data_IF_054873595381
#
_entry.id   IF_054873595381
#
_cell.length_a   1.000
_cell.length_b   1.000
_cell.length_c   1.000
_cell.angle_alpha   90.00
_cell.angle_beta   90.00
_cell.angle_gamma   90.00
#
_symmetry.space_group_name_H-M   'P 1'
#
loop_
_entity.id
_entity.type
_entity.pdbx_description
1 polymer ?
#
# COMPACT_ATOMS: atom_id res chain seq x y z
N UNK A 1 -9.34 25.52 29.10
CA UNK A 1 -9.90 26.64 28.63
C UNK A 1 -10.66 26.55 27.63
N UNK A 2 -12.11 26.19 27.35
CA UNK A 2 -12.59 26.00 26.06
C UNK A 2 -12.82 27.67 25.87
N UNK A 3 -11.96 27.82 24.72
CA UNK A 3 -12.34 28.99 23.88
C UNK A 3 -13.64 28.42 22.91
N UNK A 4 -14.41 29.83 22.91
CA UNK A 4 -15.90 29.87 22.58
C UNK A 4 -15.70 30.44 21.02
N UNK A 5 -15.67 29.49 19.82
CA UNK A 5 -15.73 29.34 19.07
C UNK A 5 -16.77 30.48 18.28
N UNK A 6 -16.21 31.88 17.75
CA UNK A 6 -17.34 32.89 17.21
C UNK A 6 -17.76 32.40 15.73
N UNK A 7 -18.51 33.01 14.85
CA UNK A 7 -19.66 32.24 13.90
C UNK A 7 -18.82 32.11 12.61
N UNK A 8 -17.85 32.45 12.36
CA UNK A 8 -16.85 32.18 11.38
C UNK A 8 -16.14 31.03 11.80
N UNK A 9 -15.25 30.77 12.60
CA UNK A 9 -15.09 29.42 13.22
C UNK A 9 -15.82 27.78 12.71
N UNK A 10 -17.32 28.03 12.54
CA UNK A 10 -18.56 26.99 12.33
C UNK A 10 -18.12 26.70 10.86
N UNK A 11 -17.98 28.08 10.71
CA UNK A 11 -17.97 27.96 9.35
C UNK A 11 -16.92 27.54 7.92
N UNK A 12 -15.49 27.71 8.81
CA UNK A 12 -14.09 26.97 8.66
C UNK A 12 -14.18 25.21 8.57
N UNK A 13 -14.55 25.13 10.44
CA UNK A 13 -15.08 23.61 10.09
C UNK A 13 -16.05 23.18 9.24
N UNK A 14 -17.43 23.75 8.65
CA UNK A 14 -18.12 23.27 7.93
C UNK A 14 -17.20 23.00 6.14
N UNK A 15 -16.54 23.66 5.89
CA UNK A 15 -16.12 24.16 4.73
C UNK A 15 -15.11 23.04 4.77
N UNK A 16 -13.82 22.88 5.81
CA UNK A 16 -13.17 21.79 5.89
C UNK A 16 -13.49 20.03 6.06
N UNK A 17 -14.26 20.46 6.63
CA UNK A 17 -15.66 19.11 6.39
C UNK A 17 -15.75 18.93 5.02
N UNK A 18 -16.43 19.32 4.24
CA UNK A 18 -17.14 19.34 2.95
C UNK A 18 -15.71 18.83 1.77
N UNK A 19 -14.35 20.02 1.91
CA UNK A 19 -13.29 19.50 1.25
C UNK A 19 -12.68 18.36 1.84
N UNK A 20 -12.88 16.94 2.93
CA UNK A 20 -12.31 16.17 3.67
C UNK A 20 -13.68 15.31 2.64
N UNK A 21 -14.11 15.09 2.37
CA UNK A 21 -15.44 14.42 1.89
C UNK A 21 -16.56 13.90 3.04
N UNK A 22 -16.19 14.80 4.18
CA UNK A 22 -17.20 14.63 5.25
C UNK A 22 -18.92 15.55 4.90
N UNK A 23 -20.03 14.68 4.62
CA UNK A 23 -21.26 14.93 4.44
C UNK A 23 -22.50 14.68 5.62
N UNK A 24 -23.27 15.34 5.43
CA UNK A 24 -24.31 14.85 6.48
C UNK A 24 -24.77 13.40 6.54
N UNK A 25 -25.00 12.69 7.49
CA UNK A 25 -25.03 13.11 8.89
C UNK A 25 -24.10 13.53 9.55
N UNK A 26 -22.55 13.45 9.12
CA UNK A 26 -21.46 13.50 9.41
C UNK A 26 -21.18 14.87 9.85
N UNK A 27 -20.39 15.91 10.72
CA UNK A 27 -20.11 16.92 10.73
C UNK A 27 -18.56 17.15 11.48
N UNK A 28 -17.84 17.45 10.69
CA UNK A 28 -16.64 18.12 11.99
C UNK A 28 -17.29 19.11 12.94
N UNK A 29 -16.87 18.37 13.98
CA UNK A 29 -17.40 19.51 15.54
C UNK A 29 -16.49 20.27 15.95
N UNK A 30 -14.80 19.39 15.77
CA UNK A 30 -13.97 20.30 16.58
C UNK A 30 -12.93 20.56 15.07
N UNK A 31 -11.64 21.71 15.05
CA UNK A 31 -10.74 21.74 13.73
C UNK A 31 -9.55 22.04 15.33
N UNK A 32 -8.35 21.26 14.98
CA UNK A 32 -7.11 22.06 15.03
C UNK A 32 -6.03 22.09 13.63
N UNK A 33 -5.44 23.41 13.48
CA UNK A 33 -4.71 23.48 13.02
C UNK A 33 -3.37 24.02 13.71
N UNK A 34 -2.22 23.12 13.34
CA UNK A 34 -0.77 23.37 13.26
C UNK A 34 -0.11 23.68 12.24
N UNK A 35 0.28 25.26 12.41
CA UNK A 35 0.92 26.13 11.64
C UNK A 35 2.02 25.29 11.38
N UNK A 36 2.93 24.82 12.63
CA UNK A 36 4.40 24.70 12.38
C UNK A 36 5.04 23.27 11.56
N UNK A 37 3.61 22.51 12.59
CA UNK A 37 3.58 20.88 12.07
C UNK A 37 3.21 20.55 10.56
N UNK A 38 2.69 22.00 10.35
CA UNK A 38 2.09 21.90 9.11
C UNK A 38 0.87 21.05 8.68
N UNK A 39 -0.31 20.50 10.35
CA UNK A 39 -1.23 19.51 10.17
C UNK A 39 -2.85 20.42 10.00
N UNK A 40 -3.36 19.60 9.64
CA UNK A 40 -4.61 19.73 10.35
C UNK A 40 -5.17 18.25 10.66
N UNK A 41 -6.46 19.04 12.25
CA UNK A 41 -6.89 17.63 13.13
C UNK A 41 -8.35 18.00 12.78
N UNK A 42 -9.06 16.41 12.30
CA UNK A 42 -11.08 17.17 12.12
C UNK A 42 -11.52 16.63 13.36
N UNK A 43 -12.29 16.42 14.00
CA UNK A 43 -12.89 15.93 14.71
C UNK A 43 -14.04 15.38 13.97
N UNK A 44 -14.84 14.32 13.70
CA UNK A 44 -15.62 14.44 13.22
C UNK A 44 -16.74 13.52 14.20
N UNK A 45 -17.92 13.91 14.15
CA UNK A 45 -19.25 13.13 15.20
C UNK A 45 -20.26 13.55 14.22
N UNK A 46 -21.35 12.46 14.50
CA UNK A 46 -22.61 12.69 13.89
C UNK A 46 -23.07 13.24 14.99
N UNK A 47 -24.53 14.48 13.57
CA UNK A 47 -25.61 15.23 14.90
C UNK A 47 -25.78 13.97 16.09
N UNK A 48 -26.07 14.64 17.20
CA UNK A 48 -26.87 13.88 17.95
C UNK A 48 -27.93 14.69 17.38
N UNK A 49 -29.00 14.36 16.91
CA UNK A 49 -30.02 14.41 16.30
C UNK A 49 -30.73 15.73 17.19
N UNK A 50 -30.93 17.20 16.94
CA UNK A 50 -31.29 17.84 17.49
C UNK A 50 -32.41 17.20 18.70
N UNK A 51 -33.12 17.27 20.16
CA UNK A 51 -34.05 16.66 20.60
C UNK A 51 -35.21 18.01 19.87
N UNK A 52 -35.60 17.23 18.78
CA UNK A 52 -36.76 17.86 18.19
C UNK A 52 -37.61 18.61 19.27
N UNK A 53 -37.48 19.95 19.20
CA UNK A 53 -37.92 21.48 20.53
C UNK A 53 -39.22 20.89 21.00
N UNK A 54 -38.98 20.31 22.14
CA UNK A 54 -40.03 19.57 22.91
C UNK A 54 -41.22 20.54 23.03
N UNK A 55 -41.91 20.31 21.60
CA UNK A 55 -43.80 20.77 21.88
C UNK A 55 -43.74 19.37 22.39
N UNK A 56 -44.44 19.73 24.04
CA UNK A 56 -45.31 18.66 24.72
C UNK A 56 -46.54 18.31 24.15
N UNK A 57 -46.85 17.07 23.49
CA UNK A 57 -47.68 16.87 23.28
C UNK A 57 -48.93 16.57 24.08
N UNK A 58 -49.73 16.76 24.67
CA UNK A 58 -51.49 16.75 25.40
C UNK A 58 -51.52 15.26 25.32
N UNK A 59 -51.24 14.20 24.62
CA UNK A 59 -52.23 12.87 24.59
C UNK A 59 -50.72 11.97 24.55
N UNK A 60 -50.94 10.95 25.04
CA UNK A 60 -49.61 9.70 24.75
C UNK A 60 -49.65 8.51 23.32
N UNK A 61 -48.67 9.35 22.90
CA UNK A 61 -48.06 7.68 21.74
C UNK A 61 -46.83 7.94 22.70
N UNK A 62 -46.06 6.49 22.56
CA UNK A 62 -44.84 6.42 22.88
C UNK A 62 -43.98 7.09 21.96
N UNK A 63 -42.80 7.75 22.44
CA UNK A 63 -41.63 8.38 21.26
C UNK A 63 -40.77 7.25 21.24
N UNK A 64 -40.23 6.81 20.67
CA UNK A 64 -38.83 5.94 20.55
C UNK A 64 -38.00 6.84 20.38
N UNK A 65 -37.39 6.92 21.87
CA UNK A 65 -35.96 8.11 22.46
C UNK A 65 -34.96 7.04 21.71
N UNK A 66 -34.30 7.04 20.43
CA UNK A 66 -33.03 6.74 20.05
C UNK A 66 -31.95 7.34 21.28
N UNK A 67 -31.52 6.21 21.80
CA UNK A 67 -30.50 6.70 22.55
C UNK A 67 -29.28 6.92 22.31
N UNK A 68 -28.52 8.05 22.58
CA UNK A 68 -27.58 8.38 22.39
C UNK A 68 -26.48 7.80 22.14
N UNK A 69 -25.51 7.37 20.62
CA UNK A 69 -24.45 6.33 20.24
C UNK A 69 -23.69 6.30 21.68
N UNK A 70 -22.79 5.15 21.86
CA UNK A 70 -22.44 5.09 22.61
C UNK A 70 -20.48 5.75 22.15
N UNK A 71 -20.00 6.49 22.60
CA UNK A 71 -18.46 7.07 22.05
C UNK A 71 -17.56 6.11 22.40
N UNK A 72 -16.89 5.39 21.46
CA UNK A 72 -15.85 5.03 21.86
C UNK A 72 -14.81 5.47 22.89
N UNK A 73 -13.98 4.23 23.30
CA UNK A 73 -12.87 4.45 25.02
C UNK A 73 -11.74 5.35 23.61
N UNK A 74 -11.53 4.51 23.29
CA UNK A 74 -10.18 4.84 22.18
C UNK A 74 -10.17 5.51 21.05
N UNK A 75 -10.13 7.04 20.76
CA UNK A 75 -10.40 7.16 19.83
C UNK A 75 -9.88 6.81 18.53
N UNK A 76 -10.50 6.97 17.22
CA UNK A 76 -9.54 6.42 16.00
C UNK A 76 -9.36 7.74 15.36
N UNK A 77 -7.86 7.40 14.83
CA UNK A 77 -7.18 8.81 13.94
C UNK A 77 -6.46 7.90 12.62
N UNK A 78 -6.74 8.83 11.80
CA UNK A 78 -6.39 8.41 10.21
C UNK A 78 -5.84 9.38 9.55
N UNK A 79 -4.42 8.83 8.29
CA UNK A 79 -4.30 9.83 7.62
C UNK A 79 -5.29 10.05 6.50
N UNK A 80 -5.63 11.09 5.74
CA UNK A 80 -6.82 11.77 4.89
C UNK A 80 -5.63 12.21 3.70
N UNK A 81 -6.26 12.75 2.84
CA UNK A 81 -5.59 13.15 2.12
C UNK A 81 -5.39 14.76 1.78
N UNK A 82 -4.41 15.27 1.84
CA UNK A 82 -3.99 16.77 2.18
C UNK A 82 -4.87 17.96 2.07
N UNK A 83 -4.79 18.53 2.84
CA UNK A 83 -6.09 19.74 2.69
C UNK A 83 -5.22 21.31 3.05
N UNK A 84 -5.03 21.68 1.90
CA UNK A 84 -4.67 23.00 1.46
C UNK A 84 -3.14 23.15 2.13
N UNK A 85 -2.54 21.94 1.00
CA UNK A 85 -0.61 22.18 1.62
C UNK A 85 -0.77 21.23 3.02
N UNK A 86 -1.66 20.83 4.05
CA UNK A 86 -1.36 20.47 5.51
C UNK A 86 -1.71 18.93 5.59
N UNK A 87 -1.34 18.54 6.24
CA UNK A 87 -1.28 16.97 6.18
C UNK A 87 -2.59 16.69 7.32
N UNK A 88 -3.84 15.69 6.67
CA UNK A 88 -5.16 15.83 7.42
C UNK A 88 -5.23 14.73 8.10
N UNK A 89 -5.83 14.96 9.23
CA UNK A 89 -6.05 13.85 10.40
C UNK A 89 -7.39 14.13 10.38
N UNK A 90 -8.31 12.49 10.47
CA UNK A 90 -9.53 12.67 10.74
C UNK A 90 -9.42 12.03 12.18
N UNK A 91 -10.39 12.57 12.98
CA UNK A 91 -10.26 11.91 14.37
C UNK A 91 -11.50 11.64 14.32
N UNK A 92 -12.28 10.07 14.92
CA UNK A 92 -13.80 9.87 15.47
C UNK A 92 -13.92 9.21 16.55
N UNK A 93 -14.66 9.40 17.60
CA UNK A 93 -14.70 8.94 18.58
C UNK A 93 -16.12 8.28 18.80
N UNK A 94 -17.18 8.10 17.31
CA UNK A 94 -18.56 7.78 17.23
C UNK A 94 -18.50 6.30 16.79
N UNK A 95 -19.10 5.65 17.09
CA UNK A 95 -19.41 4.12 16.46
C UNK A 95 -19.97 4.21 15.45
N UNK A 96 -18.97 3.56 14.22
CA UNK A 96 -19.60 3.45 12.80
C UNK A 96 -20.33 2.34 12.72
N UNK A 97 -21.06 1.85 12.17
CA UNK A 97 -22.24 1.11 11.58
C UNK A 97 -21.89 0.82 10.58
N UNK A 98 -22.24 -0.96 10.23
CA UNK A 98 -21.86 -1.42 8.70
C UNK A 98 -22.22 -0.82 7.53
N UNK A 99 -23.60 -0.37 7.58
CA UNK A 99 -23.71 0.87 6.57
C UNK A 99 -22.53 1.58 5.89
N UNK A 100 -22.37 2.10 6.95
CA UNK A 100 -21.69 3.34 6.99
C UNK A 100 -20.12 3.18 6.70
N UNK A 101 -19.60 1.84 6.36
CA UNK A 101 -18.51 1.29 6.42
C UNK A 101 -17.72 2.04 4.85
N UNK A 102 -18.25 2.32 4.32
CA UNK A 102 -17.51 2.95 2.80
C UNK A 102 -17.15 4.52 2.45
N UNK A 103 -17.67 5.23 3.88
CA UNK A 103 -17.45 6.59 4.02
C UNK A 103 -15.94 6.93 3.73
N UNK A 104 -16.10 7.82 2.35
CA UNK A 104 -14.29 8.71 1.80
C UNK A 104 -13.66 8.57 3.31
N UNK A 105 -13.99 9.64 3.93
CA UNK A 105 -13.47 9.98 4.97
C UNK A 105 -13.11 9.17 6.45
N UNK A 106 -13.69 7.67 6.56
CA UNK A 106 -13.60 6.86 7.42
C UNK A 106 -12.31 6.10 6.78
N UNK A 107 -11.69 5.64 8.16
CA UNK A 107 -10.69 4.63 7.75
C UNK A 107 -11.00 3.18 8.27
N UNK A 108 -10.24 2.27 7.82
CA UNK A 108 -10.43 0.72 8.52
C UNK A 108 -9.66 0.96 9.94
N UNK A 109 -10.16 0.16 10.81
CA UNK A 109 -9.31 0.07 12.29
C UNK A 109 -8.26 -0.47 12.31
N UNK A 110 -7.18 0.14 13.19
CA UNK A 110 -5.76 -0.25 13.17
C UNK A 110 -4.89 0.10 11.86
N UNK A 111 -6.23 0.71 10.61
CA UNK A 111 -5.18 1.01 8.98
C UNK A 111 -4.79 2.32 9.65
N UNK A 112 -3.36 3.07 9.31
CA UNK A 112 -3.60 4.33 9.19
C UNK A 112 -4.40 5.35 8.22
N UNK A 113 -4.63 4.95 7.32
CA UNK A 113 -5.48 5.79 5.81
C UNK A 113 -6.92 5.65 6.36
N UNK A 114 -7.21 6.69 5.79
CA UNK A 114 -9.08 6.98 5.41
C UNK A 114 -9.50 6.27 3.78
N UNK A 115 -10.11 5.82 3.53
CA UNK A 115 -10.61 5.42 2.54
C UNK A 115 -10.55 5.97 1.41
N UNK A 116 -10.75 6.92 1.37
CA UNK A 116 -10.24 7.77 0.34
C UNK A 116 -8.53 8.42 -0.04
N UNK A 117 -8.05 8.29 0.69
CA UNK A 117 -6.08 8.01 0.36
C UNK A 117 -6.21 6.44 0.40
N UNK A 118 -6.37 5.37 1.25
CA UNK A 118 -6.14 4.06 0.82
C UNK A 118 -6.69 3.64 -0.78
N UNK A 119 -7.45 4.29 -1.39
CA UNK A 119 -7.62 4.33 -3.02
C UNK A 119 -7.17 4.92 -3.57
N UNK A 120 -6.42 6.27 -3.30
CA UNK A 120 -5.40 6.91 -4.43
C UNK A 120 -4.12 6.15 -4.37
N UNK A 121 -3.77 5.42 -3.20
CA UNK A 121 -2.53 5.07 -2.97
C UNK A 121 -2.57 3.90 -4.10
N UNK A 122 -3.94 2.80 -3.65
CA UNK A 122 -4.03 1.82 -4.56
C UNK A 122 -3.87 2.35 -6.01
N UNK A 123 -4.64 3.34 -6.55
CA UNK A 123 -4.63 3.63 -7.75
C UNK A 123 -3.05 3.60 -8.51
N UNK A 124 -2.23 4.38 -7.85
CA UNK A 124 -1.06 4.61 -7.86
C UNK A 124 -0.18 3.11 -7.80
N UNK A 125 -0.06 2.47 -7.12
CA UNK A 125 0.53 1.40 -7.01
C UNK A 125 -0.27 0.06 -8.24
N UNK A 126 -1.49 0.62 -8.60
CA UNK A 126 -1.83 -0.47 -9.58
C UNK A 126 -1.43 -0.26 -11.51
N UNK A 127 -1.00 1.34 -11.20
CA UNK A 127 -0.18 1.58 -12.06
C UNK A 127 1.34 0.91 -12.44
N UNK A 128 1.85 0.27 -11.25
CA UNK A 128 2.83 0.30 -11.06
C UNK A 128 4.13 1.14 -10.52
N UNK A 129 3.67 2.31 -10.04
CA UNK A 129 4.43 3.47 -9.18
C UNK A 129 4.79 2.51 -7.86
N UNK A 130 6.30 2.73 -7.53
CA UNK A 130 6.66 1.98 -6.52
C UNK A 130 6.23 2.85 -5.15
N UNK A 131 6.59 1.87 -4.45
CA UNK A 131 5.94 2.69 -2.80
C UNK A 131 6.67 3.36 -2.37
N UNK A 132 7.90 3.93 -2.50
CA UNK A 132 8.69 5.19 -1.88
C UNK A 132 8.26 6.22 -2.70
N UNK A 133 8.00 6.13 -4.42
CA UNK A 133 7.54 7.25 -4.86
C UNK A 133 6.33 7.53 -4.57
N UNK A 134 5.28 6.77 -4.22
CA UNK A 134 4.12 6.76 -3.92
C UNK A 134 3.95 7.68 -2.59
N UNK A 135 4.61 7.21 -1.58
CA UNK A 135 4.95 7.82 -0.30
C UNK A 135 5.25 9.41 -0.36
N UNK A 136 6.30 9.29 -1.54
CA UNK A 136 6.92 10.84 -1.62
C UNK A 136 5.75 11.94 -2.51
N UNK A 137 5.14 10.86 -3.40
CA UNK A 137 4.13 11.99 -4.06
C UNK A 137 3.03 12.53 -2.95
N UNK A 138 2.81 11.12 -1.88
CA UNK A 138 1.52 11.65 -0.82
C UNK A 138 1.79 12.71 0.00
N UNK A 139 3.09 12.68 0.28
CA UNK A 139 3.82 13.09 1.52
C UNK A 139 3.49 12.35 2.79
N UNK A 140 3.49 10.96 2.73
CA UNK A 140 3.21 9.93 3.92
C UNK A 140 4.26 9.32 3.76
N UNK A 141 4.96 9.19 5.47
CA UNK A 141 5.47 8.16 6.26
C UNK A 141 5.87 6.89 6.00
N UNK A 142 7.15 6.60 5.74
CA UNK A 142 7.08 5.24 4.64
C UNK A 142 6.55 4.38 5.06
N UNK A 143 6.51 4.46 6.70
CA UNK A 143 6.03 3.09 7.76
C UNK A 143 4.85 3.09 7.65
N UNK A 144 4.27 3.87 7.38
CA UNK A 144 2.47 4.04 7.03
C UNK A 144 2.35 3.43 6.32
N UNK A 145 2.91 3.93 5.07
CA UNK A 145 2.89 3.52 3.61
C UNK A 145 3.41 2.01 3.64
N UNK A 146 3.84 1.20 4.26
CA UNK A 146 4.68 0.04 4.48
C UNK A 146 3.54 -1.01 4.86
N UNK A 147 3.12 -0.62 6.15
CA UNK A 147 1.80 -0.82 7.10
C UNK A 147 0.89 -0.96 5.91
N UNK A 148 0.37 -0.35 5.54
CA UNK A 148 -0.76 -0.54 4.55
C UNK A 148 -0.66 -1.33 3.60
N UNK A 149 0.72 -1.20 2.71
CA UNK A 149 0.88 -2.12 1.20
C UNK A 149 1.11 -3.94 2.26
N UNK A 150 2.13 -3.92 3.52
CA UNK A 150 1.51 -4.97 4.08
C UNK A 150 0.44 -5.72 4.51
N UNK A 151 -0.62 -5.07 5.13
CA UNK A 151 -1.94 -5.46 4.78
C UNK A 151 -2.62 -5.81 4.01
N UNK A 152 -1.94 -5.20 2.81
CA UNK A 152 -2.84 -5.26 1.32
C UNK A 152 -2.17 -6.73 1.02
N UNK A 153 -0.80 -7.07 0.84
CA UNK A 153 0.31 -8.32 -0.11
C UNK A 153 -0.21 -9.17 1.13
N UNK A 154 -0.69 -9.27 2.28
CA UNK A 154 -1.35 -10.43 3.49
C UNK A 154 -2.72 -10.85 3.12
N UNK A 155 -3.62 -9.91 2.43
CA UNK A 155 -5.08 -10.13 1.80
C UNK A 155 -5.70 -9.34 3.56
N UNK A 156 -5.49 -9.02 4.50
CA UNK A 156 -5.94 -8.52 5.34
C UNK A 156 -6.92 -7.06 5.58
N UNK A 157 -6.88 -7.16 4.53
CA UNK A 157 -7.72 -5.74 4.17
C UNK A 157 -9.23 -5.87 3.05
N UNK A 158 -10.12 -5.61 3.40
CA UNK A 158 -11.41 -5.78 3.12
C UNK A 158 -12.05 -6.09 1.23
N UNK A 159 -12.17 -7.15 1.24
CA UNK A 159 -12.61 -7.58 0.03
C UNK A 159 -12.54 -6.14 -1.34
N UNK A 160 -12.67 -4.96 -1.21
CA UNK A 160 -13.19 -3.52 -1.49
C UNK A 160 -11.96 -3.43 -2.14
N UNK A 161 -10.83 -3.41 -1.82
CA UNK A 161 -9.13 -3.21 -1.68
C UNK A 161 -8.98 -4.33 -2.54
N UNK A 162 -8.88 -5.11 -2.25
CA UNK A 162 -8.61 -6.70 -2.98
C UNK A 162 -8.90 -6.68 -4.55
N UNK A 163 -9.94 -5.93 -5.01
CA UNK A 163 -10.05 -5.57 -7.14
C UNK A 163 -9.09 -5.57 -7.54
N UNK A 164 -8.36 -4.35 -7.28
CA UNK A 164 -7.15 -3.93 -8.01
C UNK A 164 -6.40 -4.82 -8.07
N UNK A 165 -6.32 -5.51 -7.29
CA UNK A 165 -5.29 -6.78 -7.07
C UNK A 165 -5.67 -7.52 -8.79
N UNK A 166 -6.58 -7.41 -8.98
CA UNK A 166 -6.86 -8.57 -10.38
C UNK A 166 -6.64 -7.72 -11.75
N UNK A 167 -6.48 -6.54 -11.68
CA UNK A 167 -6.24 -6.20 -12.75
C UNK A 167 -5.05 -5.82 -13.56
N UNK A 168 -3.87 -6.08 -12.36
CA UNK A 168 -2.81 -6.38 -12.52
C UNK A 168 -2.95 -7.62 -14.16
N UNK A 169 -2.10 -8.06 -15.16
CA UNK A 169 -1.83 -8.92 -16.05
C UNK A 169 -1.82 -9.88 -15.55
N UNK A 170 -2.79 -10.82 -15.10
CA UNK A 170 -2.71 -12.13 -14.58
C UNK A 170 -1.44 -12.87 -16.06
N UNK A 171 -0.72 -13.27 -16.20
CA UNK A 171 -0.27 -14.56 -16.68
C UNK A 171 -0.88 -15.27 -16.81
N UNK A 172 -1.17 -15.74 -18.07
CA UNK A 172 -2.73 -17.15 -17.99
C UNK A 172 -1.84 -17.91 -17.28
N UNK A 173 -2.75 -18.48 -15.76
CA UNK A 173 -2.12 -19.65 -14.92
C UNK A 173 -2.59 -20.81 -16.27
N UNK A 174 -1.39 -21.79 -16.64
CA UNK A 174 -1.13 -22.84 -17.44
C UNK A 174 -2.66 -23.97 -16.47
N UNK A 175 -3.31 -24.18 -17.25
CA UNK A 175 -4.53 -25.44 -16.74
C UNK A 175 -3.27 -26.33 -15.56
N UNK A 176 -3.84 -26.68 -14.41
CA UNK A 176 -3.20 -27.29 -13.44
C UNK A 176 -4.01 -28.57 -13.82
N UNK A 177 -3.08 -29.88 -14.17
CA UNK A 177 -2.91 -31.05 -14.41
C UNK A 177 -4.89 -31.89 -13.92
N UNK A 178 -5.28 -32.64 -14.13
CA UNK A 178 -6.31 -33.44 -13.28
C UNK A 178 -5.40 -34.58 -14.36
N UNK A 179 -4.93 -35.57 -13.54
CA UNK A 179 -4.81 -37.02 -14.13
C UNK A 179 -6.13 -37.62 -14.16
N UNK A 180 -6.05 -38.76 -15.47
CA UNK A 180 -6.59 -40.22 -15.34
C UNK A 180 -5.84 -40.50 -16.97
N UNK A 181 -5.18 -41.48 -16.60
CA UNK A 181 -5.26 -42.65 -18.06
C UNK A 181 -5.47 -42.32 -19.38
N UNK A 182 -4.69 -43.10 -19.97
CA UNK A 182 -4.80 -43.76 -21.35
C UNK A 182 -3.32 -44.18 -21.96
N UNK A 183 -3.07 -45.35 -22.25
CA UNK A 183 -1.48 -45.84 -22.60
C UNK A 183 -0.89 -45.58 -23.88
N UNK A 184 0.36 -45.65 -24.44
CA UNK A 184 1.26 -45.49 -25.22
C UNK A 184 0.87 -45.36 -26.94
N UNK A 185 1.57 -44.59 -27.26
CA UNK A 185 2.82 -45.08 -28.77
C UNK A 185 3.61 -44.21 -29.04
N UNK A 186 5.01 -44.26 -29.44
CA UNK A 186 6.06 -44.41 -30.05
C UNK A 186 6.56 -42.57 -30.33
N UNK A 187 7.70 -42.54 -29.94
CA UNK A 187 8.58 -41.63 -30.76
C UNK A 187 8.08 -40.76 -31.95
N UNK A 188 8.64 -39.51 -31.63
CA UNK A 188 9.79 -38.77 -32.49
C UNK A 188 10.72 -37.87 -32.00
N UNK A 189 11.86 -37.63 -31.74
CA UNK A 189 12.71 -36.42 -31.72
C UNK A 189 12.45 -35.60 -33.14
N UNK A 190 12.19 -34.40 -32.45
CA UNK A 190 12.72 -32.76 -33.59
C UNK A 190 12.64 -31.81 -32.50
N UNK A 191 13.41 -31.62 -31.81
CA UNK A 191 14.49 -30.16 -32.11
C UNK A 191 13.11 -29.14 -31.28
N UNK A 192 12.59 -28.74 -30.39
CA UNK A 192 12.55 -27.94 -29.97
C UNK A 192 13.34 -27.44 -28.73
N UNK A 193 14.20 -26.17 -29.92
CA UNK A 193 14.81 -24.97 -28.52
C UNK A 193 14.05 -24.50 -27.87
N UNK A 194 14.39 -24.99 -26.32
CA UNK A 194 13.81 -24.58 -25.15
C UNK A 194 14.86 -23.56 -25.18
N UNK A 195 14.26 -22.31 -25.89
CA UNK A 195 14.98 -21.01 -25.17
C UNK A 195 14.49 -20.64 -23.92
N UNK A 196 15.20 -21.50 -22.97
CA UNK A 196 15.87 -21.41 -21.47
C UNK A 196 16.28 -19.50 -20.90
N UNK A 197 15.06 -18.73 -21.05
CA UNK A 197 16.04 -17.96 -20.86
C UNK A 197 17.21 -17.80 -19.86
N UNK A 198 18.51 -17.92 -20.21
CA UNK A 198 19.68 -18.06 -20.00
C UNK A 198 20.27 -17.54 -18.70
N UNK A 199 19.55 -17.44 -18.11
CA UNK A 199 19.80 -16.85 -16.57
C UNK A 199 19.80 -17.87 -15.46
N UNK A 200 21.15 -17.80 -15.43
CA UNK A 200 21.82 -18.46 -14.01
C UNK A 200 21.08 -19.29 -12.51
N UNK A 201 20.63 -19.71 -12.44
CA UNK A 201 19.95 -19.83 -10.82
C UNK A 201 20.06 -19.24 -10.07
N UNK A 202 19.61 -19.06 -8.84
CA UNK A 202 19.67 -18.09 -7.29
C UNK A 202 21.15 -18.50 -6.87
N UNK A 203 21.10 -19.50 -6.92
CA UNK A 203 22.81 -20.46 -6.44
C UNK A 203 24.00 -20.44 -6.89
N UNK A 204 23.87 -19.84 -8.00
CA UNK A 204 25.26 -19.60 -9.13
C UNK A 204 26.11 -18.74 -8.37
N UNK A 205 27.71 -19.29 -8.12
CA UNK A 205 28.69 -18.46 -8.02
C UNK A 205 28.59 -17.17 -8.83
N UNK A 206 28.51 -16.81 -9.56
CA UNK A 206 28.29 -15.47 -10.56
C UNK A 206 27.43 -14.52 -9.97
N UNK A 207 26.37 -15.15 -9.04
CA UNK A 207 25.86 -13.94 -8.15
C UNK A 207 26.52 -13.41 -7.06
N UNK A 208 27.35 -14.43 -6.61
CA UNK A 208 28.28 -14.30 -4.77
C UNK A 208 29.35 -13.57 -5.50
N UNK A 209 29.95 -13.28 -7.01
CA UNK A 209 31.02 -12.70 -7.30
C UNK A 209 30.62 -11.38 -7.72
N UNK A 210 29.53 -11.28 -8.32
CA UNK A 210 29.00 -9.91 -8.95
C UNK A 210 28.73 -8.78 -7.78
N UNK A 211 28.11 -9.65 -6.79
CA UNK A 211 27.66 -8.89 -5.03
C UNK A 211 29.01 -8.60 -4.83
N UNK A 212 30.23 -9.25 -4.70
CA UNK A 212 31.27 -9.15 -3.65
C UNK A 212 32.22 -8.60 -4.64
N UNK A 213 31.93 -7.58 -6.00
CA UNK A 213 32.80 -6.95 -7.05
C UNK A 213 33.69 -7.44 -7.23
N UNK A 214 33.83 -8.73 -7.74
CA UNK A 214 34.94 -9.48 -8.14
C UNK A 214 34.37 -9.35 -9.93
N UNK A 215 33.63 -9.46 -9.96
CA UNK A 215 33.19 -9.16 -11.80
C UNK A 215 33.49 -7.95 -12.24
N UNK A 216 34.32 -7.94 -13.42
CA UNK A 216 34.27 -6.40 -14.00
C UNK A 216 33.03 -6.30 -15.23
N UNK A 217 31.94 -5.85 -14.28
CA UNK A 217 30.76 -5.55 -15.44
C UNK A 217 30.56 -4.30 -16.07
N UNK A 218 30.25 -3.73 -17.13
CA UNK A 218 29.98 -2.58 -16.98
C UNK A 218 28.63 -2.40 -17.12
N UNK A 219 27.97 -2.22 -15.62
CA UNK A 219 26.85 -1.46 -15.41
C UNK A 219 26.71 -0.38 -16.23
N UNK A 220 25.32 -0.16 -16.78
CA UNK A 220 24.58 1.28 -17.60
C UNK A 220 23.73 1.26 -16.91
N UNK A 221 22.53 0.42 -16.19
CA UNK A 221 21.69 0.65 -15.28
C UNK A 221 21.99 1.55 -14.04
N UNK A 222 21.78 2.66 -13.76
CA UNK A 222 21.74 2.93 -13.01
C UNK A 222 21.21 2.51 -11.45
N UNK A 223 19.62 1.98 -11.47
CA UNK A 223 19.31 1.34 -10.80
C UNK A 223 19.98 -0.11 -10.13
N UNK A 224 20.74 -0.40 -11.14
CA UNK A 224 21.24 -1.73 -10.65
C UNK A 224 22.55 -1.82 -9.79
N UNK A 225 23.35 -0.27 -10.50
CA UNK A 225 24.63 0.05 -9.72
C UNK A 225 24.07 0.31 -8.14
N UNK A 226 23.13 1.23 -7.78
CA UNK A 226 22.32 1.29 -6.73
C UNK A 226 21.62 0.21 -5.81
N UNK A 227 21.23 -0.56 -6.25
CA UNK A 227 20.84 -1.71 -5.63
C UNK A 227 21.91 -2.95 -5.98
N UNK A 228 23.67 -3.08 -6.29
CA UNK A 228 24.68 -3.62 -6.04
C UNK A 228 24.81 -2.83 -4.56
N UNK A 229 25.13 -1.45 -4.90
CA UNK A 229 25.96 -0.47 -3.83
C UNK A 229 25.09 -0.81 -2.40
N UNK A 230 24.21 -1.01 -2.22
CA UNK A 230 23.32 -0.92 -1.26
C UNK A 230 23.34 -2.47 -0.57
N UNK A 231 23.66 -3.45 -1.58
CA UNK A 231 23.16 -4.82 -1.36
C UNK A 231 24.61 -5.44 -0.54
N UNK A 232 25.83 -4.14 -1.09
CA UNK A 232 27.56 -4.72 -1.12
C UNK A 232 27.48 -3.95 0.81
N UNK A 233 26.69 -2.85 0.56
CA UNK A 233 26.59 -2.16 2.07
C UNK A 233 26.23 -2.72 3.17
N UNK A 234 24.84 -3.83 2.98
CA UNK A 234 23.82 -4.28 3.80
C UNK A 234 25.18 -5.81 4.51
N UNK A 235 25.46 -6.40 3.51
CA UNK A 235 26.85 -7.39 3.83
C UNK A 235 28.27 -7.16 4.48
N UNK A 236 28.21 -5.63 4.09
CA UNK A 236 29.32 -5.19 4.92
C UNK A 236 29.04 -5.07 6.81
N UNK A 237 27.85 -4.39 6.94
CA UNK A 237 27.24 -4.45 8.25
C UNK A 237 26.73 -5.43 8.46
N UNK A 238 26.26 -6.57 8.10
CA UNK A 238 25.57 -7.74 8.58
C UNK A 238 26.47 -8.76 8.00
N UNK A 239 27.70 -9.43 8.38
CA UNK A 239 28.19 -10.61 7.49
C UNK A 239 27.64 -11.69 8.15
N UNK A 240 27.24 -12.57 7.22
CA UNK A 240 26.18 -13.80 7.65
C UNK A 240 25.50 -14.44 6.36
N UNK A 241 25.85 -16.35 6.69
CA UNK A 241 25.66 -16.73 5.14
C UNK A 241 23.81 -16.60 5.06
N UNK A 242 23.15 -16.73 5.94
CA UNK A 242 22.11 -16.58 5.75
C UNK A 242 21.67 -15.58 4.82
N UNK A 243 22.14 -14.21 5.58
CA UNK A 243 21.67 -12.64 4.82
C UNK A 243 22.38 -12.74 3.54
N UNK A 244 23.44 -13.53 2.96
CA UNK A 244 23.91 -14.05 1.39
C UNK A 244 22.80 -14.07 0.97
N UNK A 245 22.16 -15.67 1.34
CA UNK A 245 21.64 -15.76 0.92
C UNK A 245 20.09 -15.27 0.32
N UNK A 246 19.81 -14.52 1.60
CA UNK A 246 18.22 -13.67 1.49
C UNK A 246 18.71 -12.69 0.33
N UNK A 247 20.27 -11.92 0.03
CA UNK A 247 20.31 -11.07 -0.83
C UNK A 247 20.67 -11.51 -2.20
N UNK A 248 21.38 -12.33 -2.31
CA UNK A 248 21.21 -13.19 -3.79
C UNK A 248 19.97 -13.98 -4.20
N UNK A 249 19.16 -13.85 -3.90
CA UNK A 249 17.18 -13.91 -4.14
C UNK A 249 16.88 -12.74 -4.45
N UNK A 250 16.95 -11.44 -3.44
CA UNK A 250 17.08 -10.08 -3.92
C UNK A 250 17.34 -10.06 -5.03
N UNK A 251 18.49 -9.80 -5.11
CA UNK A 251 19.49 -9.56 -6.66
C UNK A 251 18.71 -10.51 -7.95
N UNK A 252 18.34 -11.97 -7.64
CA UNK A 252 18.14 -12.48 -8.95
C UNK A 252 16.80 -12.12 -8.97
N UNK A 253 15.53 -11.74 -8.19
CA UNK A 253 14.49 -11.50 -8.31
C UNK A 253 14.34 -9.76 -9.28
N UNK A 254 15.18 -9.40 -8.47
CA UNK A 254 15.41 -8.11 -9.28
C UNK A 254 16.10 -8.41 -10.46
N UNK A 255 16.95 -8.78 -11.13
CA UNK A 255 17.25 -9.21 -12.42
C UNK A 255 16.33 -9.64 -13.80
N UNK A 256 15.71 -10.98 -12.72
CA UNK A 256 14.62 -11.76 -13.43
C UNK A 256 13.26 -10.65 -13.60
N UNK A 257 12.97 -9.49 -12.70
CA UNK A 257 11.92 -8.94 -13.12
C UNK A 257 12.47 -7.86 -14.23
N UNK A 258 13.44 -7.41 -14.10
CA UNK A 258 13.89 -6.34 -14.98
C UNK A 258 14.93 -6.94 -16.62
N UNK A 259 14.95 -7.54 -16.63
CA UNK A 259 15.48 -8.71 -18.05
C UNK A 259 15.53 -7.90 -19.32
N UNK A 260 14.72 -7.27 -19.36
CA UNK A 260 14.24 -6.54 -20.98
C UNK A 260 15.30 -4.90 -20.41
N UNK A 261 15.78 -5.04 -19.45
CA UNK A 261 16.24 -3.37 -19.24
C UNK A 261 17.72 -3.75 -19.00
N UNK A 262 18.03 -4.97 -18.52
CA UNK A 262 19.55 -5.46 -18.11
C UNK A 262 19.95 -6.15 -19.55
N UNK A 263 19.56 -6.27 -20.45
CA UNK A 263 19.42 -7.10 -21.40
C UNK A 263 21.10 -6.91 -21.88
N UNK A 264 22.15 -5.95 -21.62
CA UNK A 264 23.12 -5.84 -21.83
C UNK A 264 24.30 -6.60 -20.62
N UNK A 265 23.91 -6.36 -19.45
CA UNK A 265 24.36 -6.73 -18.14
C UNK A 265 24.24 -8.40 -18.36
N UNK A 266 23.17 -8.84 -18.71
CA UNK A 266 22.98 -10.21 -18.53
C UNK A 266 23.18 -10.99 -19.70
N UNK A 267 24.10 -10.04 -20.95
CA UNK A 267 24.58 -10.51 -22.14
C UNK A 267 26.28 -10.59 -21.47
N UNK A 268 26.62 -10.01 -20.78
CA UNK A 268 28.17 -9.77 -19.83
C UNK A 268 28.00 -11.08 -18.96
N UNK A 269 27.11 -11.06 -18.33
CA UNK A 269 27.19 -12.32 -17.19
C UNK A 269 27.10 -13.50 -17.54
N UNK A 270 26.59 -13.77 -18.71
CA UNK A 270 26.14 -14.94 -19.47
C UNK A 270 27.84 -14.97 -20.12
N UNK A 271 28.48 -14.44 -20.37
CA UNK A 271 29.70 -14.32 -21.38
C UNK A 271 31.11 -14.45 -20.52
N UNK A 272 30.70 -14.43 -19.37
CA UNK A 272 32.01 -14.34 -18.39
C UNK A 272 31.41 -15.45 -17.60
N UNK A 273 30.51 -16.47 -17.80
CA UNK A 273 30.40 -17.61 -16.94
C UNK A 273 31.73 -18.27 -17.03
N UNK A 274 32.49 -18.52 -16.06
CA UNK A 274 33.56 -19.97 -16.62
C UNK A 274 32.57 -21.19 -16.30
N UNK A 275 32.54 -21.73 -17.62
CA UNK A 275 31.72 -23.03 -18.34
C UNK A 275 30.94 -22.85 -19.45
N UNK A 276 31.24 -21.59 -20.04
CA UNK A 276 30.38 -21.84 -21.74
C UNK A 276 30.92 -21.33 -22.80
N UNK A 277 31.89 -22.12 -22.68
CA UNK A 277 33.22 -22.61 -23.52
C UNK A 277 32.94 -24.48 -23.98
N UNK A 278 31.84 -24.69 -24.34
CA UNK A 278 32.10 -25.67 -25.45
C UNK A 278 30.77 -25.93 -26.50
#
# INVERSE_FOLDING_TARGET
>A
MKQKSGPGADDLAASLGLVAGVRLPWRVSQHAVDSTARSVHLWVTQEPEPPAEVRRPWFGFGRVVMAPRPAMKDGQVWRHLDCMGYACFIHTLDRVYEDERNLDWLGIDQMPFTHALSRKVLALLGEGVDLAVVCELLRLPFAEGWKFRYALDSGQLPHEYALVRRSAPRTPAAPGSASVAAPVTTLSASEAIVVSSGLPEWRDPVWVQLISGELPIEIRTLGFQLLLARLRQQLSQQPGEEVLQLKLRELHRYVQRHERVLGHELQQLQALRPGGAA
#
